data_IF_107750454159
#
_entry.id   IF_107750454159
#
_cell.length_a   1.000
_cell.length_b   1.000
_cell.length_c   1.000
_cell.angle_alpha   90.00
_cell.angle_beta   90.00
_cell.angle_gamma   90.00
#
_symmetry.space_group_name_H-M   'P 1'
#
loop_
_entity.id
_entity.type
_entity.pdbx_description
1 polymer ?
#
# COMPACT_ATOMS: atom_id res chain seq x y z
N UNK A 1 1.33 -25.38 2.34
CA UNK A 1 0.18 -25.65 3.45
C UNK A 1 -0.28 -24.58 4.28
N UNK A 2 -1.12 -23.47 3.83
CA UNK A 2 -1.30 -22.69 4.95
C UNK A 2 -1.95 -23.45 6.38
N UNK A 3 -1.12 -23.05 7.29
CA UNK A 3 -1.47 -23.64 8.74
C UNK A 3 -2.80 -22.17 9.40
N UNK A 4 -3.98 -22.87 9.75
CA UNK A 4 -4.74 -21.85 10.22
C UNK A 4 -4.72 -21.45 12.06
N UNK A 5 -4.86 -20.42 12.02
CA UNK A 5 -4.78 -19.87 13.59
C UNK A 5 -5.35 -20.82 14.42
N UNK A 6 -6.53 -21.29 14.20
CA UNK A 6 -7.17 -22.64 14.83
C UNK A 6 -6.22 -23.79 15.27
N UNK A 7 -5.52 -24.05 14.34
CA UNK A 7 -5.19 -25.27 14.33
C UNK A 7 -3.90 -25.05 15.31
N UNK A 8 -3.10 -24.02 15.15
CA UNK A 8 -1.67 -23.99 16.07
C UNK A 8 -2.24 -23.39 17.29
N UNK A 9 -4.10 -22.65 17.62
CA UNK A 9 -4.61 -22.84 19.31
C UNK A 9 -4.35 -24.28 19.62
N UNK A 10 -5.18 -25.55 19.17
CA UNK A 10 -5.31 -26.40 19.43
C UNK A 10 -4.03 -27.37 19.62
N UNK A 11 -3.10 -27.03 19.03
CA UNK A 11 -2.01 -28.12 19.09
C UNK A 11 -1.20 -27.47 19.88
N UNK A 12 -0.80 -25.69 20.61
CA UNK A 12 -0.73 -25.54 21.70
C UNK A 12 -1.51 -25.88 22.81
N UNK A 13 -3.07 -26.10 22.96
CA UNK A 13 -3.77 -26.79 24.15
C UNK A 13 -3.13 -28.04 24.24
N UNK A 14 -3.40 -28.91 23.27
CA UNK A 14 -2.75 -30.43 22.91
C UNK A 14 -1.14 -30.49 23.63
N UNK A 15 -0.12 -29.44 23.30
CA UNK A 15 1.03 -29.49 24.04
C UNK A 15 1.27 -29.07 25.30
N UNK A 16 0.10 -27.95 25.99
CA UNK A 16 -0.04 -28.13 27.41
C UNK A 16 -0.73 -29.03 28.50
N UNK A 17 -1.52 -29.67 27.84
CA UNK A 17 -1.89 -30.95 28.37
C UNK A 17 -0.93 -31.85 28.68
N UNK A 18 -0.02 -32.09 27.42
CA UNK A 18 1.01 -33.56 27.91
C UNK A 18 1.67 -32.87 28.13
N UNK A 19 2.36 -31.79 28.73
CA UNK A 19 3.65 -31.15 29.22
C UNK A 19 3.03 -31.49 30.23
N UNK A 20 1.55 -30.70 31.02
CA UNK A 20 1.32 -31.05 32.30
C UNK A 20 1.42 -32.56 32.87
N UNK A 21 0.64 -33.58 31.84
CA UNK A 21 0.91 -34.63 32.32
C UNK A 21 1.85 -35.60 32.14
N UNK A 22 2.84 -35.33 31.16
CA UNK A 22 3.98 -35.92 31.30
C UNK A 22 4.71 -35.51 32.90
N UNK A 23 4.71 -34.05 33.05
CA UNK A 23 5.90 -33.45 34.16
C UNK A 23 5.31 -34.01 35.59
N UNK A 24 3.83 -34.23 35.84
CA UNK A 24 2.78 -35.06 36.64
C UNK A 24 3.70 -36.55 36.72
N UNK A 25 3.46 -37.57 35.85
CA UNK A 25 3.78 -38.87 36.26
C UNK A 25 5.49 -38.98 36.43
N UNK A 26 6.27 -38.32 35.83
CA UNK A 26 7.44 -38.11 36.32
C UNK A 26 8.15 -37.56 37.53
N UNK A 27 7.06 -36.66 38.11
CA UNK A 27 7.33 -36.12 39.47
C UNK A 27 6.46 -37.13 40.28
N UNK A 28 5.83 -37.41 40.41
CA UNK A 28 4.18 -38.81 41.07
C UNK A 28 5.74 -40.38 41.09
N UNK A 29 6.71 -40.62 39.87
CA UNK A 29 7.00 -41.80 39.93
C UNK A 29 8.70 -41.48 40.51
N UNK A 30 9.15 -40.86 40.75
CA UNK A 30 9.98 -40.23 41.29
C UNK A 30 10.54 -41.07 42.64
N UNK A 31 9.64 -41.18 43.77
CA UNK A 31 9.81 -41.46 44.92
C UNK A 31 10.21 -43.00 44.97
N UNK A 32 9.61 -43.82 43.92
CA UNK A 32 9.56 -45.29 43.55
C UNK A 32 10.97 -45.65 42.84
N UNK A 33 11.33 -44.47 42.02
CA UNK A 33 12.77 -45.18 41.57
C UNK A 33 13.69 -44.20 42.65
N UNK A 34 13.57 -43.77 43.10
CA UNK A 34 14.75 -43.12 44.13
C UNK A 34 14.73 -44.42 45.34
N UNK A 35 14.20 -45.12 45.49
CA UNK A 35 13.88 -45.90 46.25
C UNK A 35 14.58 -47.60 45.65
N UNK A 36 14.72 -47.24 43.97
CA UNK A 36 15.07 -48.47 43.68
C UNK A 36 14.05 -49.28 42.94
N UNK A 37 12.99 -49.30 43.79
CA UNK A 37 11.71 -50.27 43.75
C UNK A 37 11.25 -50.22 42.41
N UNK A 38 10.84 -49.09 41.31
CA UNK A 38 10.82 -49.17 39.88
C UNK A 38 11.46 -47.92 39.17
N UNK A 39 12.35 -48.39 38.10
CA UNK A 39 13.27 -47.67 37.53
C UNK A 39 12.84 -47.35 36.08
N UNK A 40 11.81 -48.46 35.79
CA UNK A 40 11.34 -48.47 34.65
C UNK A 40 10.28 -47.28 34.06
N UNK A 41 9.54 -47.32 35.12
CA UNK A 41 8.48 -46.17 34.88
C UNK A 41 8.93 -44.81 35.32
N UNK A 42 9.64 -44.50 35.71
CA UNK A 42 10.09 -42.96 35.74
C UNK A 42 11.21 -42.67 34.73
N UNK A 43 11.92 -43.52 34.46
CA UNK A 43 12.56 -43.23 33.08
C UNK A 43 11.56 -43.04 31.81
N UNK A 44 10.73 -44.37 31.72
CA UNK A 44 9.40 -43.86 30.25
C UNK A 44 8.83 -42.59 30.72
N UNK A 45 8.65 -42.42 32.11
CA UNK A 45 8.08 -40.54 32.35
C UNK A 45 8.72 -39.78 31.88
N UNK A 46 10.87 -39.94 32.32
CA UNK A 46 10.82 -38.69 31.25
C UNK A 46 11.47 -38.48 30.85
N UNK A 47 11.42 -39.27 29.53
CA UNK A 47 11.05 -39.61 27.92
C UNK A 47 9.65 -39.17 27.71
N UNK A 48 8.62 -38.86 28.50
CA UNK A 48 7.72 -38.46 27.91
C UNK A 48 8.10 -36.80 27.79
N UNK A 49 8.62 -36.25 28.78
CA UNK A 49 9.10 -35.26 29.09
C UNK A 49 9.94 -34.56 28.11
N UNK A 50 10.83 -35.43 27.48
CA UNK A 50 12.05 -34.92 27.00
C UNK A 50 11.18 -34.89 25.19
N UNK A 51 10.28 -36.08 25.11
CA UNK A 51 9.79 -36.19 23.73
C UNK A 51 8.22 -34.51 23.66
N UNK A 52 7.83 -34.17 24.63
CA UNK A 52 7.02 -33.12 24.86
C UNK A 52 7.91 -31.84 24.63
N UNK A 53 8.82 -31.64 25.25
CA UNK A 53 9.87 -30.56 25.16
C UNK A 53 10.12 -30.56 23.59
N UNK A 54 10.57 -31.37 22.61
CA UNK A 54 11.08 -31.78 21.61
C UNK A 54 9.72 -30.91 20.63
N UNK A 55 8.72 -31.72 20.96
CA UNK A 55 7.38 -30.96 20.50
C UNK A 55 7.31 -29.24 20.17
N UNK A 56 7.48 -28.83 21.46
CA UNK A 56 6.95 -27.96 21.65
C UNK A 56 8.14 -26.68 21.53
N UNK A 57 9.35 -27.22 20.82
CA UNK A 57 10.70 -26.40 20.59
C UNK A 57 10.42 -26.55 19.32
N UNK A 58 9.90 -27.37 18.62
CA UNK A 58 9.57 -27.54 16.91
C UNK A 58 8.23 -26.76 16.50
N UNK A 59 7.12 -26.66 17.34
CA UNK A 59 6.11 -25.43 17.19
C UNK A 59 6.74 -23.87 17.63
N UNK A 60 7.05 -24.10 18.20
CA UNK A 60 7.96 -22.66 18.58
C UNK A 60 9.06 -22.16 17.04
N UNK A 61 10.07 -23.11 16.37
CA UNK A 61 11.01 -22.95 15.39
C UNK A 61 9.68 -22.24 14.33
N UNK A 62 8.29 -23.24 14.24
CA UNK A 62 7.88 -23.18 13.23
C UNK A 62 6.67 -21.61 13.22
N UNK A 63 6.64 -21.14 14.03
CA UNK A 63 5.89 -19.91 14.73
C UNK A 63 6.65 -19.16 13.98
N UNK A 64 8.03 -18.92 14.73
CA UNK A 64 9.15 -17.62 13.87
C UNK A 64 9.33 -17.53 12.76
N UNK A 65 9.19 -18.95 12.28
CA UNK A 65 10.02 -18.96 10.62
C UNK A 65 8.24 -18.46 10.05
N UNK A 66 7.04 -18.61 10.35
CA UNK A 66 5.86 -17.93 10.02
C UNK A 66 5.26 -16.67 10.07
N UNK A 67 6.10 -16.06 11.36
CA UNK A 67 6.30 -14.47 11.85
C UNK A 67 7.51 -14.38 11.00
N UNK A 68 8.62 -14.46 10.53
CA UNK A 68 9.53 -13.80 9.68
C UNK A 68 9.15 -13.73 8.16
N UNK A 69 8.67 -14.83 7.51
CA UNK A 69 7.77 -14.94 6.28
C UNK A 69 6.55 -13.82 5.71
N UNK A 70 5.93 -13.83 7.42
CA UNK A 70 4.38 -12.81 7.07
C UNK A 70 4.85 -11.23 7.68
N UNK A 71 6.23 -10.92 8.28
CA UNK A 71 6.67 -9.58 8.60
C UNK A 71 7.17 -9.32 7.00
N UNK A 72 8.09 -10.10 6.55
CA UNK A 72 8.76 -9.82 5.34
C UNK A 72 7.86 -9.65 4.13
N UNK A 73 6.58 -10.29 3.96
CA UNK A 73 5.46 -9.25 2.88
C UNK A 73 4.58 -9.02 3.44
N UNK A 74 4.32 -8.31 4.46
CA UNK A 74 3.60 -6.98 5.00
C UNK A 74 4.67 -6.34 4.86
N UNK A 75 6.04 -5.73 4.98
CA UNK A 75 6.81 -4.96 4.73
C UNK A 75 7.05 -4.77 2.94
N UNK A 76 6.93 -5.78 2.20
CA UNK A 76 7.04 -5.47 1.03
C UNK A 76 5.56 -4.84 0.20
N UNK A 77 4.64 -5.22 1.17
CA UNK A 77 3.30 -5.23 0.70
C UNK A 77 2.46 -3.04 0.96
N UNK A 78 3.93 -3.27 2.05
CA UNK A 78 3.99 -1.87 2.43
C UNK A 78 4.14 -0.54 1.77
N UNK A 79 5.49 -0.93 1.28
CA UNK A 79 6.51 -0.53 0.08
C UNK A 79 5.71 -0.32 -1.32
N UNK A 80 4.99 -1.53 -1.24
CA UNK A 80 4.40 -1.46 -2.55
C UNK A 80 3.30 -0.66 -2.50
N UNK A 81 2.20 -0.03 -1.40
CA UNK A 81 1.09 0.33 -0.88
C UNK A 81 1.64 1.93 -1.21
N UNK A 82 2.69 2.11 -0.71
CA UNK A 82 3.72 3.76 -0.39
C UNK A 82 3.98 4.28 -1.58
N UNK A 83 4.50 3.19 -2.80
CA UNK A 83 4.57 3.52 -3.93
C UNK A 83 3.59 3.69 -4.58
N UNK A 84 2.36 3.15 -4.62
CA UNK A 84 1.32 3.51 -5.41
C UNK A 84 0.43 4.55 -4.96
N UNK A 85 0.63 5.49 -3.85
CA UNK A 85 0.60 6.68 -2.68
C UNK A 85 0.97 7.40 -3.90
N UNK A 86 2.59 7.29 -3.60
CA UNK A 86 3.37 8.36 -4.38
C UNK A 86 2.61 8.79 -5.55
N UNK A 87 2.81 7.76 -6.76
CA UNK A 87 2.31 8.03 -8.35
C UNK A 87 0.75 8.75 -8.18
N UNK A 88 -0.16 8.19 -7.05
CA UNK A 88 -1.57 8.84 -6.91
C UNK A 88 -1.25 10.06 -6.95
N UNK A 89 -0.33 10.64 -5.90
CA UNK A 89 -0.44 11.92 -5.32
C UNK A 89 0.40 12.53 -6.62
N UNK A 90 1.49 12.22 -7.10
CA UNK A 90 2.23 12.86 -8.39
C UNK A 90 0.77 13.57 -9.63
N UNK A 91 0.26 12.08 -9.84
CA UNK A 91 -0.87 12.17 -10.86
C UNK A 91 -2.40 13.13 -10.58
N UNK A 92 -2.03 13.30 -9.45
CA UNK A 92 -3.07 14.41 -9.05
C UNK A 92 -2.99 15.88 -9.21
N UNK A 93 -1.22 15.87 -8.59
CA UNK A 93 -0.59 17.19 -8.75
C UNK A 93 -0.84 17.94 -10.00
N UNK A 94 -0.41 16.89 -11.03
CA UNK A 94 -0.27 17.26 -12.53
C UNK A 94 -1.58 17.23 -13.05
N UNK A 95 -2.92 16.68 -12.55
CA UNK A 95 -4.28 16.80 -13.04
C UNK A 95 -4.73 18.77 -12.41
N UNK A 96 -4.31 18.82 -11.08
CA UNK A 96 -4.99 19.79 -10.83
C UNK A 96 -4.07 21.32 -10.96
N UNK A 97 -2.73 20.87 -12.20
CA UNK A 97 -2.13 21.61 -12.84
C UNK A 97 -2.62 22.14 -14.21
N UNK A 98 -2.65 20.81 -14.57
CA UNK A 98 -3.56 20.70 -15.76
C UNK A 98 -5.00 21.53 -16.25
N UNK A 99 -5.46 21.64 -14.49
CA UNK A 99 -6.89 22.41 -14.41
C UNK A 99 -6.59 23.73 -14.37
N UNK A 100 -5.75 24.01 -13.86
CA UNK A 100 -5.22 25.42 -13.34
C UNK A 100 -4.93 26.35 -14.84
N UNK A 101 -3.80 25.47 -15.35
CA UNK A 101 -3.49 26.19 -16.60
C UNK A 101 -4.95 26.25 -18.08
N UNK A 102 -5.51 25.18 -17.58
CA UNK A 102 -6.51 25.32 -18.39
C UNK A 102 -7.50 26.34 -18.49
N UNK A 103 -8.34 26.96 -17.01
CA UNK A 103 -8.91 27.70 -16.38
C UNK A 103 -8.18 28.90 -16.69
N UNK A 104 -6.62 29.18 -16.59
CA UNK A 104 -5.92 30.66 -16.68
C UNK A 104 -6.10 30.56 -18.07
N UNK A 105 -5.53 29.87 -19.07
CA UNK A 105 -5.58 29.84 -20.47
C UNK A 105 -7.09 30.73 -20.90
N UNK A 106 -8.11 30.07 -20.58
CA UNK A 106 -8.92 30.69 -21.50
C UNK A 106 -9.29 32.45 -20.95
N UNK A 107 -9.68 33.34 -20.39
CA UNK A 107 -9.64 34.34 -20.26
C UNK A 107 -8.24 35.37 -21.33
N UNK A 108 -7.16 34.77 -21.31
CA UNK A 108 -5.82 35.26 -22.18
C UNK A 108 -6.06 34.85 -23.80
N UNK A 109 -6.83 33.69 -24.39
CA UNK A 109 -7.20 33.75 -25.66
C UNK A 109 -8.80 34.63 -25.91
N UNK A 110 -9.43 35.00 -24.83
CA UNK A 110 -10.07 35.97 -25.08
C UNK A 110 -9.80 37.06 -25.59
N UNK A 111 -9.27 37.17 -24.39
CA UNK A 111 -8.59 38.89 -24.31
C UNK A 111 -7.59 39.20 -25.59
N UNK A 112 -6.64 38.30 -26.24
CA UNK A 112 -6.04 38.23 -27.58
C UNK A 112 -7.23 38.11 -28.80
N UNK A 113 -8.24 37.66 -28.63
CA UNK A 113 -9.51 37.33 -29.62
C UNK A 113 -9.72 38.94 -29.70
N UNK A 114 -10.21 39.25 -28.54
CA UNK A 114 -11.21 40.87 -28.26
C UNK A 114 -9.95 41.90 -29.53
N UNK A 115 -8.74 41.71 -29.07
CA UNK A 115 -7.62 42.99 -28.86
C UNK A 115 -7.47 42.48 -30.97
N UNK A 116 -7.17 41.17 -31.25
CA UNK A 116 -7.30 41.21 -32.76
C UNK A 116 -8.15 41.82 -33.29
N UNK A 117 -9.60 41.56 -33.07
CA UNK A 117 -10.76 41.95 -33.43
C UNK A 117 -11.20 43.52 -33.42
N UNK A 118 -10.45 44.37 -32.52
CA UNK A 118 -10.57 45.46 -32.46
C UNK A 118 -9.56 46.34 -33.71
N UNK A 119 -8.40 45.32 -33.88
CA UNK A 119 -7.32 46.03 -34.87
C UNK A 119 -7.98 45.71 -36.05
N UNK A 120 -8.22 44.49 -35.96
CA UNK A 120 -9.30 44.57 -37.83
C UNK A 120 -10.32 45.70 -38.23
N UNK A 121 -11.42 45.76 -37.16
CA UNK A 121 -12.25 46.99 -37.37
C UNK A 121 -11.59 48.36 -36.91
N UNK A 122 -10.36 48.44 -37.03
CA UNK A 122 -9.97 49.87 -36.87
C UNK A 122 -9.05 50.07 -38.78
N UNK A 123 -8.37 48.85 -38.75
CA UNK A 123 -8.25 48.66 -39.68
C UNK A 123 -8.93 48.91 -41.13
N UNK A 124 -10.15 48.39 -41.10
CA UNK A 124 -11.08 48.23 -42.15
C UNK A 124 -11.63 49.56 -42.06
N UNK A 125 -12.23 50.02 -40.72
CA UNK A 125 -12.50 51.57 -40.82
C UNK A 125 -11.91 52.74 -41.22
N UNK A 126 -9.97 53.03 -41.65
CA UNK A 126 -9.11 53.75 -42.14
C UNK A 126 -9.44 53.15 -43.56
N UNK A 127 -9.23 52.11 -43.59
CA UNK A 127 -8.98 51.34 -45.28
C UNK A 127 -10.30 51.86 -46.41
N UNK A 128 -11.80 51.64 -45.66
CA UNK A 128 -13.28 52.34 -45.84
C UNK A 128 -12.90 53.77 -46.01
N UNK A 129 -12.54 54.52 -45.18
CA UNK A 129 -12.33 55.93 -45.56
C UNK A 129 -11.11 56.25 -46.22
N UNK A 130 -10.44 56.08 -46.24
CA UNK A 130 -9.36 56.07 -47.34
C UNK A 130 -10.01 56.16 -48.30
N UNK A 131 -10.49 55.24 -48.61
CA UNK A 131 -10.71 54.23 -50.19
C UNK A 131 -12.47 55.04 -50.93
N UNK A 132 -13.32 55.78 -49.33
CA UNK A 132 -14.30 56.49 -49.66
C UNK A 132 -13.90 57.74 -50.37
N UNK A 133 -13.12 58.34 -49.63
CA UNK A 133 -12.34 59.81 -49.68
C UNK A 133 -11.51 59.48 -51.26
N UNK A 134 -10.22 58.98 -51.16
CA UNK A 134 -9.84 58.79 -52.82
C UNK A 134 -11.33 58.67 -53.80
N UNK A 135 -12.09 57.80 -53.34
CA UNK A 135 -13.18 57.77 -54.46
C UNK A 135 -14.20 59.07 -54.90
N UNK A 136 -14.06 59.90 -53.90
CA UNK A 136 -14.61 61.14 -53.76
C UNK A 136 -14.10 62.33 -54.82
N UNK A 137 -12.58 62.11 -53.90
CA UNK A 137 -11.70 63.06 -54.94
C UNK A 137 -11.62 62.45 -56.60
N UNK A 138 -11.99 61.48 -56.61
CA UNK A 138 -11.32 60.87 -58.03
C UNK A 138 -13.07 61.36 -58.73
N UNK A 139 -13.87 61.66 -57.77
CA UNK A 139 -15.31 62.06 -58.88
C UNK A 139 -15.31 63.66 -58.88
N UNK A 140 -14.96 64.32 -57.79
CA UNK A 140 -14.85 65.75 -58.16
C UNK A 140 -13.75 66.62 -59.36
N UNK A 141 -12.56 65.58 -59.77
CA UNK A 141 -11.77 65.66 -60.57
C UNK A 141 -12.17 65.25 -62.33
N UNK A 142 -13.31 64.43 -61.96
CA UNK A 142 -13.58 64.12 -62.91
C UNK A 142 -15.29 65.20 -63.77
N UNK A 143 -15.68 66.19 -62.65
CA UNK A 143 -16.37 67.15 -63.06
C UNK A 143 -15.72 68.18 -64.04
#
# INVERSE_FOLDING_TARGET
MSIEPNQIEEKIKKLKFRWKNATEQYISSYPDFALGLNKVQNSRAYQSVLTTKKDINILQATLKGLLDTTGGFINYQSDNIDKAKKKYDDSKLDLETAVGNNKSGKPMKIDKYNENSKAYILASYYSIGILSTSYFIYRQLKQ
#
